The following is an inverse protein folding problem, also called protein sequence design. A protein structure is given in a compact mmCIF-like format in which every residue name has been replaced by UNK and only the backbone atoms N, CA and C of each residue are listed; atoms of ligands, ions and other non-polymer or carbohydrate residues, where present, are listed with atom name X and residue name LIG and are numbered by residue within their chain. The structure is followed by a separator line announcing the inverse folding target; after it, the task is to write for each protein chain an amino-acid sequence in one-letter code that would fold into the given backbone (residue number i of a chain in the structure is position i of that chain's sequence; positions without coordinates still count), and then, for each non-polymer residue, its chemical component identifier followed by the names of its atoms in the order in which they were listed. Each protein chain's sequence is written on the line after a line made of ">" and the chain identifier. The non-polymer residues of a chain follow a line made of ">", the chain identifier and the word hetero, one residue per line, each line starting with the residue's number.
data_IF_400928734506
#
_entry.id   IF_400928734506
#
_cell.length_a   1.000
_cell.length_b   1.000
_cell.length_c   1.000
_cell.angle_alpha   90.00
_cell.angle_beta   90.00
_cell.angle_gamma   90.00
#
_symmetry.space_group_name_H-M   'P 1'
#
loop_
_entity.id
_entity.type
_entity.pdbx_description
1 polymer ?
#
# COMPACT_ATOMS: atom_id res chain seq x y z
N UNK A 1 2.83 -42.94 -22.48
CA UNK A 1 2.69 -41.92 -23.37
C UNK A 1 1.14 -41.09 -23.08
N UNK A 2 1.41 -40.25 -22.90
CA UNK A 2 0.47 -39.09 -22.28
C UNK A 2 -1.32 -38.81 -22.56
N UNK A 3 -1.89 -38.49 -21.84
CA UNK A 3 -3.24 -37.29 -21.64
C UNK A 3 -3.32 -36.52 -20.58
N UNK A 4 -3.03 -35.53 -20.12
CA UNK A 4 -3.17 -33.74 -20.51
C UNK A 4 -4.47 -33.92 -18.95
N UNK A 5 -3.94 -32.50 -18.05
CA UNK A 5 -4.15 -31.66 -17.76
C UNK A 5 -5.93 -31.64 -17.25
N UNK A 6 -6.17 -31.42 -16.05
CA UNK A 6 -7.10 -31.01 -15.59
C UNK A 6 -7.25 -29.30 -16.12
N UNK A 7 -8.20 -28.99 -16.16
CA UNK A 7 -8.90 -27.27 -16.20
C UNK A 7 -8.30 -26.98 -14.63
N UNK A 8 -7.70 -25.82 -15.25
CA UNK A 8 -7.29 -24.37 -14.08
C UNK A 8 -7.97 -23.42 -14.54
N UNK A 9 -9.55 -23.42 -13.98
CA UNK A 9 -10.27 -22.01 -13.83
C UNK A 9 -10.06 -21.52 -12.89
N UNK A 10 -8.41 -20.27 -12.51
CA UNK A 10 -8.57 -19.68 -11.57
C UNK A 10 -8.57 -18.16 -12.19
N UNK A 11 -9.62 -17.72 -11.81
CA UNK A 11 -10.07 -16.61 -12.62
C UNK A 11 -9.31 -15.68 -11.47
N UNK A 12 -8.75 -14.78 -12.29
CA UNK A 12 -7.92 -13.74 -11.89
C UNK A 12 -8.84 -12.39 -11.07
N UNK A 13 -9.49 -12.73 -10.09
CA UNK A 13 -9.84 -11.61 -9.59
C UNK A 13 -8.85 -10.37 -9.39
N UNK A 14 -9.09 -9.40 -10.53
CA UNK A 14 -8.75 -8.44 -10.34
C UNK A 14 -9.24 -7.12 -9.12
N UNK A 15 -8.32 -7.75 -7.92
CA UNK A 15 -9.21 -7.48 -6.59
C UNK A 15 -8.10 -6.03 -6.70
N UNK A 16 -8.17 -5.25 -7.13
CA UNK A 16 -7.53 -3.28 -7.47
C UNK A 16 -8.11 -2.87 -6.05
N UNK A 17 -7.94 -3.58 -5.11
CA UNK A 17 -8.31 -3.31 -3.16
C UNK A 17 -7.62 -2.07 -3.11
N UNK A 18 -7.66 -0.51 -3.32
CA UNK A 18 -7.52 0.30 -2.87
C UNK A 18 -7.93 0.46 -1.75
N UNK A 19 -7.44 0.56 -0.40
CA UNK A 19 -7.92 0.29 0.51
C UNK A 19 -8.72 1.57 1.00
N UNK A 20 -9.58 1.52 1.46
CA UNK A 20 -10.87 3.07 1.44
C UNK A 20 -9.82 3.74 2.79
N UNK A 21 -8.43 4.52 2.46
CA UNK A 21 -8.57 5.88 3.14
C UNK A 21 -9.67 6.61 3.06
N UNK A 22 -10.86 6.75 4.71
CA UNK A 22 -11.13 7.53 4.80
C UNK A 22 -11.56 7.51 6.14
N UNK A 23 -11.04 6.95 7.39
CA UNK A 23 -11.54 6.76 8.59
C UNK A 23 -10.83 8.32 8.72
N UNK A 24 -11.89 9.59 9.00
CA UNK A 24 -11.62 10.56 9.78
C UNK A 24 -11.88 10.20 11.29
N UNK A 25 -10.72 9.90 12.18
CA UNK A 25 -10.52 10.09 13.30
C UNK A 25 -9.83 11.59 13.32
N UNK A 26 -9.20 12.07 13.95
CA UNK A 26 -8.60 13.49 15.00
C UNK A 26 -7.25 12.65 15.02
N UNK A 27 -6.90 11.56 13.44
CA UNK A 27 -4.88 11.60 13.72
C UNK A 27 -4.43 12.49 13.72
N UNK A 28 -3.43 12.88 13.87
CA UNK A 28 -1.89 13.69 13.75
C UNK A 28 -1.29 12.92 12.56
N UNK A 29 -1.69 13.40 10.84
CA UNK A 29 -1.05 12.68 10.07
C UNK A 29 0.09 12.96 10.21
N UNK A 30 1.49 12.01 9.23
CA UNK A 30 2.74 13.01 9.71
C UNK A 30 3.26 13.06 8.40
N UNK A 31 3.61 14.26 7.71
CA UNK A 31 4.19 14.58 6.29
C UNK A 31 5.15 13.80 6.17
N UNK A 32 5.08 13.27 4.76
CA UNK A 32 6.32 12.71 4.96
C UNK A 32 7.38 12.97 3.37
N UNK A 33 8.61 12.92 2.82
CA UNK A 33 8.78 13.79 2.05
C UNK A 33 9.37 12.45 1.11
N UNK A 34 9.75 12.24 0.10
CA UNK A 34 10.55 11.05 -0.85
C UNK A 34 10.50 11.60 -2.53
N UNK A 35 11.69 12.30 -2.92
CA UNK A 35 12.20 12.38 -4.44
C UNK A 35 10.93 13.41 -5.31
N UNK A 36 10.71 14.25 -4.45
CA UNK A 36 9.47 15.47 -4.69
C UNK A 36 9.12 15.57 -4.33
N UNK A 37 8.10 14.58 -3.66
CA UNK A 37 6.63 14.03 -3.53
C UNK A 37 6.15 14.26 -1.51
N UNK A 38 5.26 14.93 -1.22
CA UNK A 38 4.85 14.67 0.15
C UNK A 38 3.91 13.96 0.11
N UNK A 39 3.94 13.01 1.63
CA UNK A 39 2.25 12.21 1.68
C UNK A 39 1.96 12.22 3.11
N UNK A 40 0.81 12.70 3.24
CA UNK A 40 0.68 12.69 4.73
C UNK A 40 -0.17 11.28 4.93
N UNK A 41 0.85 10.51 6.12
CA UNK A 41 0.91 8.75 6.72
C UNK A 41 0.62 8.89 8.30
N UNK A 42 -0.35 8.02 8.07
CA UNK A 42 -0.22 7.90 9.57
C UNK A 42 0.83 7.07 10.40
N UNK A 43 1.24 7.61 11.66
CA UNK A 43 2.06 7.56 12.51
C UNK A 43 2.67 6.27 12.43
N UNK A 44 1.63 5.23 12.44
CA UNK A 44 1.78 4.09 12.69
C UNK A 44 2.78 3.27 11.36
N UNK A 45 2.40 3.69 10.69
CA UNK A 45 3.12 3.86 8.76
C UNK A 45 4.36 4.20 8.89
N UNK A 46 4.80 5.21 9.20
CA UNK A 46 6.50 5.85 9.18
C UNK A 46 7.41 5.26 8.84
N UNK A 47 7.53 4.50 9.98
CA UNK A 47 8.71 3.29 9.90
C UNK A 47 8.91 2.74 9.09
N UNK A 48 7.39 2.21 8.37
CA UNK A 48 7.83 1.40 6.68
C UNK A 48 7.84 2.53 5.68
N UNK A 49 7.94 3.36 5.92
CA UNK A 49 7.70 4.40 4.74
C UNK A 49 9.18 4.71 4.96
N UNK A 50 10.14 5.05 6.42
CA UNK A 50 11.07 5.55 6.50
C UNK A 50 12.53 4.23 5.73
N UNK A 51 11.87 3.36 5.99
CA UNK A 51 12.64 1.82 5.53
C UNK A 51 12.58 1.59 3.71
N UNK A 52 11.68 2.60 3.43
CA UNK A 52 11.86 2.62 1.31
C UNK A 52 12.24 3.78 1.50
N UNK A 53 12.90 5.06 2.26
CA UNK A 53 13.71 5.86 1.60
C UNK A 53 12.76 7.10 1.70
N UNK A 54 11.43 7.32 2.53
CA UNK A 54 11.08 8.20 2.94
C UNK A 54 11.47 9.06 4.34
N UNK A 55 11.23 10.29 4.11
CA UNK A 55 11.70 10.96 5.38
C UNK A 55 10.90 12.00 6.09
N UNK A 56 10.35 12.39 7.24
CA UNK A 56 9.53 13.05 7.92
C UNK A 56 10.01 14.58 7.31
N UNK A 57 9.10 15.42 7.01
CA UNK A 57 9.02 16.60 7.03
C UNK A 57 8.62 17.48 8.53
N UNK A 58 9.95 18.31 9.11
CA UNK A 58 9.14 18.96 10.49
C UNK A 58 9.06 20.28 9.83
#
# INVERSE_FOLDING_TARGET
>A
MAKNTKAHDDKIEDGNAQPEQAVHDDVDLVAMFKDGTTLHVHPTTVEAHERVGWKRVG
#
